data_IF_361183035507
#
_entry.id   IF_361183035507
#
_cell.length_a   1.000
_cell.length_b   1.000
_cell.length_c   1.000
_cell.angle_alpha   90.00
_cell.angle_beta   90.00
_cell.angle_gamma   90.00
#
_symmetry.space_group_name_H-M   'P 1'
#
loop_
_entity.id
_entity.type
_entity.pdbx_description
1 polymer ?
#
# COMPACT_ATOMS: atom_id res chain seq x y z
N UNK A 1 0.55 19.82 -2.27
CA UNK A 1 -0.56 19.73 -3.41
C UNK A 1 -1.44 20.28 -3.96
N UNK A 2 -2.08 20.56 -4.83
CA UNK A 2 -3.78 21.04 -5.44
C UNK A 2 -4.23 19.80 -5.02
N UNK A 3 -5.89 20.73 -4.31
CA UNK A 3 -7.10 19.83 -4.14
C UNK A 3 -7.16 18.99 -5.37
N UNK A 4 -7.65 17.26 -5.45
CA UNK A 4 -8.24 16.82 -6.56
C UNK A 4 -9.53 16.50 -6.15
N UNK A 5 -10.57 16.76 -7.75
CA UNK A 5 -11.99 16.01 -7.18
C UNK A 5 -11.57 15.67 -8.49
N UNK A 6 -12.15 14.42 -7.97
CA UNK A 6 -12.46 12.37 -9.10
C UNK A 6 -14.08 13.29 -9.93
N UNK A 7 -14.18 12.69 -11.17
CA UNK A 7 -15.29 13.10 -12.31
C UNK A 7 -15.94 12.00 -11.84
N UNK A 8 -17.16 12.21 -11.91
CA UNK A 8 -18.45 11.44 -12.24
C UNK A 8 -18.23 9.97 -12.85
N UNK A 9 -17.09 10.04 -13.51
CA UNK A 9 -17.04 8.78 -14.62
C UNK A 9 -15.67 7.93 -13.66
N UNK A 10 -15.15 8.94 -12.78
CA UNK A 10 -13.84 7.82 -11.65
C UNK A 10 -14.59 7.70 -11.09
N UNK A 11 -15.98 8.37 -10.15
CA UNK A 11 -16.99 7.92 -9.34
C UNK A 11 -17.04 6.73 -9.26
N UNK A 12 -17.70 6.77 -10.55
CA UNK A 12 -18.57 5.52 -11.22
C UNK A 12 -18.20 4.06 -11.35
N UNK A 13 -16.71 4.64 -12.10
CA UNK A 13 -15.55 3.30 -12.16
C UNK A 13 -15.07 2.52 -10.77
N UNK A 14 -14.97 3.93 -9.61
CA UNK A 14 -14.34 3.39 -8.49
C UNK A 14 -15.84 2.32 -8.09
N UNK A 15 -17.27 2.82 -8.12
CA UNK A 15 -18.03 1.64 -7.51
C UNK A 15 -18.16 0.90 -8.08
N UNK A 16 -18.10 0.58 -9.75
CA UNK A 16 -18.47 -0.74 -10.02
C UNK A 16 -16.93 -1.83 -10.59
N UNK A 17 -15.97 -1.04 -10.27
CA UNK A 17 -14.57 -1.95 -10.68
C UNK A 17 -13.98 -2.35 -9.14
N UNK A 18 -14.42 -0.94 -8.12
CA UNK A 18 -13.50 -0.89 -6.91
C UNK A 18 -12.04 -0.44 -7.26
N UNK A 19 -11.35 -0.02 -8.04
CA UNK A 19 -10.40 0.93 -8.47
C UNK A 19 -10.35 2.22 -8.95
N UNK A 20 -9.07 2.93 -8.90
CA UNK A 20 -9.08 3.86 -10.17
C UNK A 20 -7.42 3.56 -10.20
N UNK A 21 -7.44 4.43 -11.67
CA UNK A 21 -5.85 4.73 -11.37
C UNK A 21 -5.61 5.89 -11.68
N UNK A 22 -4.73 6.54 -11.00
CA UNK A 22 -4.75 8.77 -10.83
C UNK A 22 -2.97 8.41 -11.37
N UNK A 23 -2.95 9.37 -13.12
CA UNK A 23 -1.56 9.10 -13.10
C UNK A 23 -0.82 10.91 -13.00
N UNK A 24 0.62 10.68 -12.22
CA UNK A 24 1.03 11.42 -11.78
C UNK A 24 0.59 12.52 -10.50
N UNK A 25 -0.06 11.78 -9.24
CA UNK A 25 -0.55 12.35 -8.52
C UNK A 25 0.21 12.62 -7.47
N UNK A 26 2.44 11.97 -7.39
CA UNK A 26 3.13 12.89 -7.23
C UNK A 26 4.18 13.35 -8.39
N UNK A 27 4.61 14.53 -8.25
CA UNK A 27 5.40 14.87 -8.82
C UNK A 27 6.73 14.00 -8.53
N UNK A 28 7.36 14.71 -9.52
CA UNK A 28 8.77 13.74 -9.85
C UNK A 28 9.76 14.43 -8.36
N UNK A 29 9.94 15.65 -8.54
CA UNK A 29 10.34 16.32 -6.85
C UNK A 29 9.77 15.39 -5.69
N UNK A 30 8.37 15.36 -5.93
CA UNK A 30 8.23 14.32 -4.32
C UNK A 30 9.25 12.97 -4.19
N UNK A 31 8.56 11.96 -5.31
CA UNK A 31 9.20 10.93 -5.67
C UNK A 31 10.75 10.78 -5.54
N UNK A 32 11.87 11.95 -5.89
CA UNK A 32 13.29 11.91 -5.94
C UNK A 32 13.40 12.07 -4.36
N UNK A 33 12.60 13.22 -3.57
CA UNK A 33 12.55 13.40 -2.20
C UNK A 33 11.77 12.09 -1.32
N UNK A 34 11.47 11.10 -1.95
CA UNK A 34 11.04 9.70 -1.19
C UNK A 34 12.00 9.43 -1.18
N UNK A 35 12.95 8.75 -2.19
CA UNK A 35 14.09 8.46 -2.32
C UNK A 35 14.97 8.74 -1.59
N UNK A 36 15.23 9.79 -0.99
CA UNK A 36 16.38 10.72 -0.06
C UNK A 36 16.09 10.20 1.40
N UNK A 37 14.37 9.90 1.64
CA UNK A 37 14.18 9.91 2.48
C UNK A 37 14.72 7.92 3.01
N UNK A 38 14.45 7.43 2.44
CA UNK A 38 14.71 6.23 2.09
C UNK A 38 15.71 5.82 2.48
N UNK A 39 16.68 6.90 1.95
CA UNK A 39 18.23 6.35 2.45
C UNK A 39 18.77 7.12 3.39
N UNK A 40 18.34 8.48 3.95
CA UNK A 40 18.21 8.98 5.79
C UNK A 40 17.94 7.53 6.59
N UNK A 41 16.91 7.13 6.17
CA UNK A 41 16.52 5.74 7.38
C UNK A 41 17.51 4.87 7.26
N UNK A 42 18.00 4.59 6.33
CA UNK A 42 18.83 3.50 6.47
C UNK A 42 20.04 3.73 7.12
N UNK A 43 20.80 4.75 6.54
CA UNK A 43 21.28 5.67 6.90
C UNK A 43 22.13 5.97 8.37
N UNK A 44 20.65 6.36 9.24
CA UNK A 44 20.01 6.16 10.63
C UNK A 44 20.20 4.82 10.93
N UNK A 45 19.98 3.71 10.47
CA UNK A 45 19.11 2.38 10.86
C UNK A 45 19.03 2.13 12.47
N UNK A 46 20.73 2.23 13.22
CA UNK A 46 20.66 1.85 14.49
C UNK A 46 19.63 3.13 15.31
N UNK A 47 19.12 3.78 15.07
CA UNK A 47 18.74 4.69 15.46
C UNK A 47 17.49 5.42 15.56
N UNK A 48 16.47 4.77 14.94
CA UNK A 48 14.84 4.42 14.14
C UNK A 48 14.32 2.94 14.80
N UNK A 49 13.44 3.27 15.57
CA UNK A 49 12.68 2.32 15.82
C UNK A 49 12.87 0.77 15.06
N UNK A 50 12.93 -0.02 15.57
CA UNK A 50 12.85 -2.02 15.08
C UNK A 50 11.76 -2.19 14.54
N UNK A 51 10.31 -1.68 14.94
CA UNK A 51 9.03 -1.82 13.67
C UNK A 51 9.35 -1.16 12.23
N UNK A 52 10.01 0.27 12.38
CA UNK A 52 10.37 0.75 11.20
C UNK A 52 10.78 0.56 10.09
N UNK A 53 11.90 -0.64 10.48
CA UNK A 53 12.32 -1.77 9.06
C UNK A 53 12.35 -2.82 8.94
N UNK A 54 11.08 -3.11 7.87
CA UNK A 54 11.46 -4.94 7.87
C UNK A 54 12.45 -5.51 6.40
N UNK A 55 13.09 -6.59 6.84
CA UNK A 55 13.93 -7.07 6.01
C UNK A 55 13.09 -8.36 5.49
N UNK A 56 13.62 -8.71 4.19
CA UNK A 56 13.28 -9.64 3.18
C UNK A 56 14.01 -10.86 4.41
N UNK A 57 12.98 -11.86 4.40
CA UNK A 57 13.01 -13.08 4.90
C UNK A 57 14.87 -13.81 5.18
N UNK A 58 14.82 -13.80 3.55
CA UNK A 58 16.38 -14.63 3.39
C UNK A 58 17.70 -13.50 4.13
N UNK A 59 17.49 -12.48 4.49
CA UNK A 59 18.08 -11.64 5.57
C UNK A 59 18.16 -11.55 6.81
N UNK A 60 17.03 -12.11 7.35
CA UNK A 60 16.55 -11.59 8.76
C UNK A 60 17.73 -12.53 9.36
N UNK A 61 18.48 -12.15 10.62
CA UNK A 61 19.74 -12.14 11.48
C UNK A 61 20.56 -12.19 10.68
N UNK A 62 20.84 -11.20 10.21
CA UNK A 62 22.07 -10.38 9.74
C UNK A 62 22.77 -9.82 10.64
N UNK A 63 23.67 -9.63 10.33
CA UNK A 63 24.90 -8.71 11.40
C UNK A 63 24.35 -7.05 10.38
N UNK A 64 23.80 -6.10 11.12
CA UNK A 64 23.20 -5.11 10.89
C UNK A 64 24.36 -4.15 10.30
N UNK A 65 25.52 -4.52 10.21
CA UNK A 65 26.49 -3.60 9.12
C UNK A 65 26.29 -4.45 7.82
N UNK A 66 25.98 -5.87 7.51
CA UNK A 66 25.73 -6.03 6.44
C UNK A 66 24.75 -6.08 5.75
N UNK A 67 23.57 -5.70 6.52
CA UNK A 67 21.95 -4.75 5.82
C UNK A 67 21.83 -3.74 4.86
N UNK A 68 21.46 -4.31 3.84
CA UNK A 68 21.11 -2.42 2.73
C UNK A 68 20.18 -2.16 2.17
N UNK A 69 20.02 -1.28 1.77
CA UNK A 69 18.66 -0.98 1.38
C UNK A 69 17.58 -2.35 0.41
N UNK A 70 18.91 -2.99 0.11
CA UNK A 70 18.59 -3.80 -0.85
C UNK A 70 17.97 -5.14 0.12
N UNK A 71 18.06 -5.07 1.33
CA UNK A 71 17.65 -5.90 1.86
C UNK A 71 16.15 -6.01 2.65
N UNK A 72 15.84 -4.64 2.52
CA UNK A 72 14.80 -4.17 3.43
C UNK A 72 13.32 -4.39 2.54
N UNK A 73 12.32 -5.02 2.80
CA UNK A 73 11.21 -5.59 2.43
C UNK A 73 10.01 -4.20 2.59
N UNK A 74 9.91 -3.70 3.73
CA UNK A 74 9.26 -2.40 3.84
C UNK A 74 9.55 -1.47 4.97
N UNK A 75 9.97 -0.27 4.89
CA UNK A 75 9.63 0.33 6.16
C UNK A 75 8.09 0.45 6.42
N UNK A 76 7.79 0.38 7.67
CA UNK A 76 6.08 0.35 8.37
C UNK A 76 6.36 1.21 9.40
N UNK A 77 4.66 1.82 9.37
CA UNK A 77 4.57 2.83 10.44
C UNK A 77 5.32 4.17 10.08
N UNK A 78 5.63 4.55 8.97
CA UNK A 78 6.43 6.01 8.29
C UNK A 78 5.54 6.97 8.85
N UNK A 79 4.36 6.71 8.94
CA UNK A 79 3.74 8.28 9.61
C UNK A 79 3.80 8.30 11.13
N UNK A 80 3.98 7.32 11.82
CA UNK A 80 4.13 7.61 13.11
C UNK A 80 5.67 8.43 13.89
N UNK A 81 6.76 7.69 12.79
CA UNK A 81 8.33 7.97 12.87
C UNK A 81 9.31 9.10 12.02
N UNK A 82 8.20 9.38 10.68
CA UNK A 82 8.80 10.09 9.71
C UNK A 82 8.18 11.27 9.29
N UNK A 83 8.43 12.47 9.78
CA UNK A 83 7.33 14.27 9.22
C UNK A 83 6.90 14.01 7.93
N UNK A 84 8.22 13.73 6.73
CA UNK A 84 8.06 13.69 5.90
C UNK A 84 6.94 12.92 5.10
N UNK A 85 6.64 11.48 5.37
CA UNK A 85 5.97 10.54 5.23
C UNK A 85 4.36 11.05 5.79
N UNK A 86 4.54 11.39 6.97
CA UNK A 86 3.31 12.22 7.64
C UNK A 86 2.34 13.63 6.87
N UNK A 87 3.31 13.86 6.44
CA UNK A 87 3.18 15.40 5.80
C UNK A 87 2.46 15.05 4.44
N UNK A 88 3.00 14.02 3.80
CA UNK A 88 2.48 13.58 2.19
C UNK A 88 1.34 12.95 2.57
N UNK A 89 1.22 12.23 4.20
CA UNK A 89 -0.04 11.23 3.91
C UNK A 89 -1.42 12.65 4.08
N UNK A 90 -1.03 13.50 5.09
CA UNK A 90 -1.84 14.82 4.97
C UNK A 90 -1.64 15.82 3.95
N UNK A 91 -1.04 15.87 2.64
CA UNK A 91 -1.44 16.62 1.78
C UNK A 91 -3.05 16.67 1.17
N UNK A 92 -3.31 17.97 0.72
CA UNK A 92 -4.61 18.60 0.11
C UNK A 92 -5.17 17.19 -0.51
N UNK A 93 -4.31 17.50 -1.47
CA UNK A 93 -4.92 16.50 -2.66
C UNK A 93 -4.82 14.85 -2.44
N UNK A 94 -4.39 14.25 -1.68
CA UNK A 94 -4.59 13.12 -0.64
C UNK A 94 -6.05 12.60 -0.16
N UNK A 95 -6.04 14.03 0.81
CA UNK A 95 -6.97 14.10 1.59
C UNK A 95 -8.51 14.04 0.91
N UNK A 96 -8.64 15.12 -0.24
CA UNK A 96 -9.73 15.36 -0.74
C UNK A 96 -9.77 14.02 -1.67
N UNK A 97 -9.54 13.64 -2.34
CA UNK A 97 -9.92 11.52 -2.38
C UNK A 97 -10.30 11.14 -2.02
N UNK A 98 -9.23 10.75 -0.42
CA UNK A 98 -10.05 10.18 0.55
C UNK A 98 -11.29 11.11 1.78
N UNK A 99 -11.37 12.12 1.25
CA UNK A 99 -12.75 12.62 1.42
C UNK A 99 -13.98 12.06 0.57
N UNK A 100 -13.74 12.01 -0.79
CA UNK A 100 -14.45 11.83 -1.27
C UNK A 100 -15.20 10.54 -1.53
N UNK A 101 -13.93 9.22 -0.94
CA UNK A 101 -14.63 8.35 -1.12
C UNK A 101 -14.88 7.58 0.45
N UNK A 102 -14.52 8.49 1.29
CA UNK A 102 -14.89 8.19 2.85
C UNK A 102 -15.73 8.68 3.74
N UNK A 103 -16.00 10.07 3.00
CA UNK A 103 -16.31 11.00 4.12
C UNK A 103 -15.60 11.69 4.93
N UNK A 104 -16.24 12.80 5.80
CA UNK A 104 -15.07 13.95 6.04
C UNK A 104 -13.97 13.74 7.21
N UNK A 105 -15.08 12.87 8.20
CA UNK A 105 -14.22 11.96 9.28
C UNK A 105 -13.36 10.74 8.81
N UNK A 106 -12.14 11.27 9.08
CA UNK A 106 -11.24 10.14 8.25
C UNK A 106 -9.73 9.53 9.28
N UNK A 107 -9.37 8.30 9.48
CA UNK A 107 -8.40 7.88 9.99
C UNK A 107 -7.60 7.36 8.95
N UNK A 108 -6.04 7.22 9.01
CA UNK A 108 -5.04 7.00 8.55
C UNK A 108 -4.50 5.07 9.27
N UNK A 109 -5.14 4.17 8.66
CA UNK A 109 -5.02 2.93 9.33
C UNK A 109 -3.63 2.53 9.61
N UNK A 110 -3.09 2.92 8.79
CA UNK A 110 -1.78 2.08 7.81
C UNK A 110 -0.89 3.02 6.80
N UNK A 111 0.78 3.45 7.13
CA UNK A 111 1.53 3.61 5.86
C UNK A 111 2.76 2.45 5.68
N UNK A 112 2.78 2.42 4.78
CA UNK A 112 4.23 1.56 4.27
C UNK A 112 4.61 2.23 3.00
N UNK A 113 6.05 1.45 3.41
CA UNK A 113 6.94 1.48 2.00
C UNK A 113 6.97 0.45 1.57
N UNK A 114 6.67 0.19 0.54
CA UNK A 114 6.48 -1.96 -0.13
C UNK A 114 7.88 -1.64 -1.06
N UNK A 115 9.12 -2.78 -0.44
CA UNK A 115 10.23 -2.75 -1.38
C UNK A 115 10.14 -3.87 -1.75
N UNK A 116 10.68 -3.89 -3.78
CA UNK A 116 11.39 -5.21 -3.48
C UNK A 116 12.17 -5.32 -4.68
N UNK A 117 13.52 -5.49 -3.90
CA UNK A 117 14.65 -5.98 -4.16
C UNK A 117 15.26 -6.65 -5.91
N UNK A 118 16.16 -6.31 -6.36
CA UNK A 118 16.26 -6.76 -7.27
C UNK A 118 15.95 -8.80 -7.00
N UNK A 119 15.60 -9.27 -8.01
CA UNK A 119 15.46 -10.73 -7.76
C UNK A 119 15.57 -11.64 -6.52
N UNK A 120 15.09 -10.46 -5.38
CA UNK A 120 15.03 -11.22 -4.40
C UNK A 120 13.53 -10.77 -3.56
N UNK A 121 13.02 -9.75 -4.32
CA UNK A 121 11.81 -9.03 -3.74
C UNK A 121 10.89 -10.04 -4.12
N UNK A 122 10.21 -10.84 -2.32
CA UNK A 122 9.07 -11.90 -2.78
C UNK A 122 7.79 -11.74 -2.71
N UNK A 123 6.79 -12.57 -3.14
CA UNK A 123 5.72 -11.97 -3.74
C UNK A 123 5.15 -11.63 -2.61
N UNK A 124 3.84 -10.64 -3.08
CA UNK A 124 2.51 -10.65 -1.85
C UNK A 124 1.20 -11.32 -2.20
N UNK A 125 1.04 -12.28 -1.68
CA UNK A 125 -0.04 -13.46 -1.93
C UNK A 125 -1.74 -12.38 -1.96
N UNK A 126 -2.40 -13.13 -2.98
CA UNK A 126 -3.77 -12.98 -2.98
C UNK A 126 -4.41 -12.16 -1.84
N UNK A 127 -4.92 -11.09 -1.69
CA UNK A 127 -5.70 -10.65 -0.45
C UNK A 127 -6.28 -9.43 -0.65
N UNK A 128 -7.52 -9.63 0.52
CA UNK A 128 -8.29 -8.00 0.48
C UNK A 128 -7.29 -7.25 1.84
N UNK A 129 -7.68 -6.38 2.14
CA UNK A 129 -6.76 -5.79 3.18
C UNK A 129 -8.03 -5.85 3.96
N UNK A 130 -8.94 -5.40 3.73
CA UNK A 130 -10.28 -5.93 4.54
C UNK A 130 -10.09 -7.14 5.24
N UNK A 131 -9.01 -8.45 4.92
CA UNK A 131 -9.17 -9.67 5.68
C UNK A 131 -7.93 -9.22 7.23
N UNK A 132 -6.94 -8.38 6.64
CA UNK A 132 -6.25 -7.86 8.02
C UNK A 132 -7.20 -6.51 9.27
N UNK A 133 -8.00 -6.12 8.63
CA UNK A 133 -9.12 -4.88 9.81
C UNK A 133 -9.97 -5.26 9.78
N UNK A 134 -10.82 -6.27 9.66
CA UNK A 134 -12.29 -7.02 9.33
C UNK A 134 -13.24 -5.71 9.46
N UNK A 135 -12.82 -4.79 9.15
CA UNK A 135 -14.26 -3.42 9.17
C UNK A 135 -15.41 -3.64 9.24
N UNK A 136 -16.24 -3.00 9.60
CA UNK A 136 -17.57 -3.04 9.49
C UNK A 136 -18.53 -1.80 9.61
N UNK A 137 -18.66 -0.94 8.23
CA UNK A 137 -18.64 -1.14 7.36
C UNK A 137 -17.16 -1.51 6.65
N UNK A 138 -17.40 -1.81 5.24
CA UNK A 138 -15.73 -2.14 4.68
C UNK A 138 -15.65 -0.64 3.94
N UNK A 139 -15.18 0.18 5.07
CA UNK A 139 -15.20 1.87 4.60
C UNK A 139 -13.72 2.18 5.10
N UNK A 140 -13.04 1.80 4.08
CA UNK A 140 -11.59 1.90 3.85
C UNK A 140 -10.98 1.56 2.47
N UNK A 141 -10.20 2.11 2.03
CA UNK A 141 -9.33 2.07 0.50
C UNK A 141 -7.73 2.52 1.25
N UNK A 142 -7.32 1.72 -0.16
CA UNK A 142 -5.77 1.97 -0.40
C UNK A 142 -5.52 2.58 -1.31
N UNK A 143 -4.30 4.04 -0.82
CA UNK A 143 -3.26 4.32 -2.23
C UNK A 143 -2.31 3.50 -2.14
N UNK A 144 -1.56 3.38 -3.72
CA UNK A 144 -0.13 2.81 -3.31
C UNK A 144 0.17 2.92 -5.14
N UNK A 145 1.16 4.12 -4.64
CA UNK A 145 2.05 5.17 -4.87
C UNK A 145 3.09 4.44 -5.61
N UNK A 146 3.20 4.61 -7.03
CA UNK A 146 4.64 3.78 -7.67
C UNK A 146 6.03 4.83 -7.44
N UNK A 147 6.97 4.57 -6.68
CA UNK A 147 7.97 5.17 -6.70
C UNK A 147 9.07 5.27 -8.06
N UNK A 148 9.11 3.62 -8.34
CA UNK A 148 9.66 3.18 -9.41
C UNK A 148 8.72 3.03 -10.58
N UNK A 149 9.18 2.90 -11.64
CA UNK A 149 8.51 2.42 -13.17
C UNK A 149 7.80 0.85 -12.64
N UNK A 150 6.70 0.52 -12.65
CA UNK A 150 6.18 -0.83 -12.27
C UNK A 150 5.60 -1.68 -13.62
N UNK A 151 6.31 -2.99 -13.43
CA UNK A 151 5.22 -3.66 -14.79
C UNK A 151 5.43 -5.35 -14.13
N UNK A 152 4.96 -6.14 -15.41
CA UNK A 152 4.41 -7.47 -14.68
C UNK A 152 5.72 -8.58 -14.22
N UNK A 153 7.11 -8.13 -14.33
CA UNK A 153 7.96 -8.61 -14.28
C UNK A 153 9.14 -8.30 -13.05
N UNK A 154 8.63 -6.78 -12.78
CA UNK A 154 9.05 -6.17 -11.74
C UNK A 154 8.24 -6.43 -10.49
N UNK A 155 6.87 -6.94 -10.27
CA UNK A 155 6.19 -6.96 -9.88
C UNK A 155 5.01 -5.61 -9.00
N UNK A 156 4.67 -5.12 -10.17
CA UNK A 156 3.23 -4.37 -10.38
C UNK A 156 1.85 -5.11 -9.54
N UNK A 157 1.32 -3.88 -9.40
CA UNK A 157 -0.08 -4.72 -8.99
C UNK A 157 -0.98 -5.42 -9.80
N UNK A 158 -1.68 -6.81 -9.14
CA UNK A 158 -2.39 -7.20 -10.22
C UNK A 158 -3.96 -7.68 -9.34
N UNK A 159 -4.50 -7.27 -9.81
CA UNK A 159 -6.18 -6.72 -9.26
C UNK A 159 -7.02 -7.99 -9.94
N UNK A 160 -8.08 -7.76 -9.14
CA UNK A 160 -9.67 -8.38 -10.10
C UNK A 160 -10.80 -7.33 -10.15
N UNK A 161 -11.00 -6.90 -11.04
CA UNK A 161 -12.20 -5.74 -11.19
C UNK A 161 -13.45 -6.16 -10.67
N UNK A 162 -14.09 -5.35 -9.98
CA UNK A 162 -15.59 -5.75 -9.14
C UNK A 162 -15.26 -6.77 -8.43
N UNK A 163 -14.28 -7.23 -8.13
CA UNK A 163 -14.09 -8.10 -6.50
C UNK A 163 -14.82 -7.99 -5.50
N UNK A 164 -14.62 -7.06 -5.36
CA UNK A 164 -14.92 -5.98 -4.22
C UNK A 164 -16.07 -6.23 -3.75
N UNK A 165 -17.37 -6.50 -4.52
CA UNK A 165 -18.65 -6.61 -4.56
C UNK A 165 -19.17 -7.91 -4.12
N UNK A 166 -18.25 -8.62 -4.23
CA UNK A 166 -18.27 -10.17 -3.17
C UNK A 166 -18.12 -10.03 -1.81
N UNK A 167 -17.98 -8.96 -1.40
CA UNK A 167 -17.92 -8.74 0.34
C UNK A 167 -16.37 -9.16 0.83
N UNK A 168 -16.07 -9.64 1.75
CA UNK A 168 -15.16 -9.95 2.52
C UNK A 168 -15.40 -11.43 2.33
N UNK A 169 -14.28 -12.29 1.27
CA UNK A 169 -13.96 -14.29 1.21
C UNK A 169 -13.43 -14.35 2.31
N UNK A 170 -12.84 -15.72 2.77
CA UNK A 170 -12.51 -16.59 3.70
C UNK A 170 -10.68 -16.13 3.02
N UNK A 171 -9.66 -16.20 4.57
CA UNK A 171 -8.74 -16.00 4.25
C UNK A 171 -7.82 -16.60 5.03
N UNK A 172 -7.10 -17.25 4.78
CA UNK A 172 -5.79 -18.69 5.13
C UNK A 172 -4.53 -18.75 5.59
N UNK A 173 -3.89 -19.24 6.36
CA UNK A 173 -2.25 -19.04 6.16
C UNK A 173 -2.10 -17.94 7.45
N UNK A 174 -0.77 -17.58 7.45
CA UNK A 174 -0.28 -16.40 8.50
C UNK A 174 0.54 -15.90 8.22
N UNK A 175 0.96 -14.64 8.90
CA UNK A 175 1.99 -13.64 8.45
C UNK A 175 1.84 -13.04 7.14
N UNK A 176 2.81 -13.15 6.20
CA UNK A 176 3.43 -13.25 4.60
C UNK A 176 2.15 -13.84 3.98
N UNK A 177 2.00 -15.14 4.47
CA UNK A 177 1.13 -16.13 3.57
C UNK A 177 -0.37 -15.94 3.74
N UNK A 178 -0.80 -15.18 4.99
CA UNK A 178 -2.10 -14.57 4.75
C UNK A 178 -2.74 -14.36 4.26
N UNK A 179 -4.09 -14.92 3.08
CA UNK A 179 -4.34 -14.56 2.18
C UNK A 179 -5.90 -15.15 1.03
N UNK A 180 -6.01 -15.50 0.90
CA UNK A 180 -7.46 -15.75 -0.13
C UNK A 180 -7.15 -17.26 0.18
N UNK A 181 -8.62 -17.90 0.54
CA UNK A 181 -8.17 -19.39 0.87
C UNK A 181 -8.41 -19.70 -0.56
N UNK A 182 -9.64 -19.39 -1.95
CA UNK A 182 -9.29 -19.52 -3.29
C UNK A 182 -8.75 -18.61 -4.16
N UNK A 183 -7.96 -19.01 -4.76
CA UNK A 183 -7.38 -17.88 -5.89
C UNK A 183 -8.48 -17.77 -7.06
N UNK A 184 -8.46 -16.61 -7.42
CA UNK A 184 -9.17 -15.90 -8.65
C UNK A 184 -8.55 -16.68 -9.91
N UNK A 185 -8.99 -16.67 -11.30
CA UNK A 185 -8.93 -17.51 -11.96
C UNK A 185 -8.39 -16.82 -13.06
N UNK A 186 -7.24 -16.80 -13.56
CA UNK A 186 -6.26 -16.19 -14.64
C UNK A 186 -6.92 -15.33 -15.62
N UNK A 187 -7.54 -15.52 -16.19
CA UNK A 187 -8.81 -14.89 -17.11
C UNK A 187 -9.12 -13.55 -16.47
N UNK A 188 -9.44 -13.26 -15.22
CA UNK A 188 -10.54 -11.95 -14.56
C UNK A 188 -9.08 -11.20 -14.08
N UNK A 189 -8.00 -11.80 -14.05
CA UNK A 189 -6.46 -10.76 -13.79
C UNK A 189 -6.04 -9.54 -14.39
N UNK A 190 -6.02 -8.80 -13.57
CA UNK A 190 -5.46 -7.67 -14.85
C UNK A 190 -4.42 -6.82 -14.04
N UNK A 191 -3.34 -7.19 -14.54
CA UNK A 191 -2.17 -6.23 -14.31
C UNK A 191 -1.74 -4.74 -14.35
N UNK A 192 -1.63 -3.75 -13.32
CA UNK A 192 -1.51 -2.12 -13.65
C UNK A 192 -0.38 -2.05 -13.17
N UNK A 193 0.46 -2.00 -14.23
CA UNK A 193 1.98 -1.58 -14.53
C UNK A 193 1.89 0.51 -14.28
N UNK A 194 2.27 0.83 -13.70
CA UNK A 194 2.67 2.55 -13.34
C UNK A 194 4.10 2.88 -13.40
N UNK A 195 3.93 4.35 -13.68
CA UNK A 195 5.17 5.23 -13.37
C UNK A 195 4.96 5.80 -12.27
N UNK A 196 6.25 6.26 -12.60
CA UNK A 196 6.73 6.82 -11.20
C UNK A 196 5.74 8.23 -10.69
N UNK A 197 4.97 8.28 -9.64
CA UNK A 197 4.32 8.99 -9.03
C UNK A 197 2.72 8.82 -9.44
N UNK A 198 2.70 8.14 -10.07
CA UNK A 198 0.87 7.29 -10.45
C UNK A 198 0.42 6.45 -9.40
N UNK A 199 -1.08 6.77 -8.87
CA UNK A 199 -1.26 6.53 -7.77
C UNK A 199 -2.32 5.08 -8.37
N UNK A 200 -2.43 3.71 -7.57
CA UNK A 200 -3.65 2.98 -7.83
C UNK A 200 -4.57 3.57 -6.34
N UNK A 201 -6.03 3.75 -5.68
CA UNK A 201 -6.82 3.71 -5.52
C UNK A 201 -7.72 2.66 -5.88
N UNK A 202 -7.74 1.56 -4.26
CA UNK A 202 -8.36 0.74 -5.01
C UNK A 202 -8.86 0.12 -3.29
N UNK A 203 -10.55 -0.03 -3.54
CA UNK A 203 -11.33 -0.50 -2.34
C UNK A 203 -10.43 -1.58 -1.25
N UNK A 204 -10.67 -1.71 -0.19
CA UNK A 204 -9.85 -3.21 1.01
C UNK A 204 -10.58 -4.31 0.39
N UNK A 205 -11.70 -4.38 -0.34
CA UNK A 205 -12.42 -5.74 -0.17
C UNK A 205 -12.02 -6.41 -1.93
N UNK A 206 -11.11 -5.17 -2.55
CA UNK A 206 -10.76 -5.51 -4.03
C UNK A 206 -9.54 -6.48 -3.97
N UNK A 207 -9.47 -7.92 -4.25
CA UNK A 207 -8.83 -8.78 -4.69
C UNK A 207 -7.63 -8.70 -5.37
N UNK A 208 -6.36 -8.46 -4.75
CA UNK A 208 -5.11 -8.02 -5.52
C UNK A 208 -4.05 -8.54 -4.59
N UNK A 209 -3.28 -8.60 -5.37
CA UNK A 209 -0.98 -9.31 -4.98
C UNK A 209 -0.21 -8.45 -5.93
N UNK A 210 0.42 -9.03 -5.38
CA UNK A 210 2.07 -8.54 -6.68
C UNK A 210 2.96 -9.65 -6.33
N UNK A 211 3.49 -10.03 -7.65
CA UNK A 211 4.14 -10.91 -7.96
C UNK A 211 5.41 -10.98 -7.32
N UNK A 212 6.51 -11.36 -7.40
CA UNK A 212 7.87 -11.64 -6.79
C UNK A 212 8.61 -10.66 -8.31
N UNK A 213 9.17 -10.03 -7.41
CA UNK A 213 10.76 -8.78 -9.00
C UNK A 213 12.07 -10.03 -9.05
N UNK A 214 11.29 -10.30 -10.49
CA UNK A 214 12.45 -11.06 -10.88
C UNK A 214 13.50 -10.36 -12.10
N UNK A 215 13.31 -9.06 -12.09
CA UNK A 215 14.21 -8.25 -12.51
C UNK A 215 15.13 -7.53 -11.89
N UNK A 216 16.53 -7.28 -12.91
CA UNK A 216 17.73 -6.23 -11.85
C UNK A 216 17.20 -4.47 -11.69
N UNK A 217 15.87 -4.39 -11.90
CA UNK A 217 14.98 -3.05 -11.21
C UNK A 217 14.96 -2.89 -10.12
N UNK A 218 14.82 -1.89 -8.94
CA UNK A 218 13.96 -1.94 -7.39
C UNK A 218 12.81 -1.64 -8.18
N UNK A 219 11.64 -2.13 -7.37
CA UNK A 219 10.46 -1.40 -7.25
C UNK A 219 10.02 -1.06 -5.66
N UNK A 220 9.32 0.03 -5.46
CA UNK A 220 9.04 0.81 -4.81
C UNK A 220 8.37 1.37 -4.44
N UNK A 221 7.35 1.43 -4.05
CA UNK A 221 5.68 2.01 -3.84
C UNK A 221 5.30 2.58 -2.34
N UNK A 222 5.03 3.70 -2.35
CA UNK A 222 4.03 3.98 -1.14
C UNK A 222 2.88 3.55 -0.78
N UNK A 223 2.53 3.37 0.22
CA UNK A 223 0.94 2.62 0.40
C UNK A 223 0.35 2.98 1.17
N UNK A 224 -0.51 3.91 1.85
CA UNK A 224 -1.63 4.13 2.62
C UNK A 224 -2.89 3.73 2.63
N UNK A 225 -3.23 3.88 3.99
CA UNK A 225 -4.41 2.93 4.07
C UNK A 225 -5.19 4.05 4.76
N UNK A 226 -6.71 4.40 4.63
CA UNK A 226 -7.50 5.60 5.09
C UNK A 226 -8.62 4.90 5.27
N UNK A 227 -9.44 4.95 6.47
CA UNK A 227 -10.60 4.53 6.44
C UNK A 227 -11.70 5.70 7.30
N UNK A 228 -13.03 5.06 7.29
CA UNK A 228 -13.86 5.77 8.18
C UNK A 228 -13.64 5.76 9.70
N UNK A 229 -13.37 7.34 10.36
CA UNK A 229 -13.42 7.09 11.80
C UNK A 229 -14.23 6.43 12.40
N UNK A 230 -15.81 6.39 11.99
CA UNK A 230 -16.78 5.47 12.44
C UNK A 230 -16.64 3.91 12.42
N UNK A 231 -16.18 3.50 11.58
CA UNK A 231 -15.76 2.21 10.85
C UNK A 231 -15.84 1.10 12.30
N UNK A 232 -16.77 0.31 12.86
CA UNK A 232 -15.99 -0.26 13.74
C UNK A 232 -15.73 -1.92 13.17
N UNK A 233 -14.44 -2.44 14.34
CA UNK A 233 -13.80 -3.28 13.98
C UNK A 233 -13.81 -4.39 14.78
N UNK A 234 -14.04 -5.97 13.74
CA UNK A 234 -14.71 -6.97 14.48
C UNK A 234 -13.10 -7.70 15.02
N UNK A 235 -13.22 -8.78 15.98
CA UNK A 235 -12.23 -9.03 16.42
C UNK A 235 -10.92 -9.46 15.54
N UNK A 236 -9.96 -9.06 14.99
CA UNK A 236 -9.07 -9.04 14.39
C UNK A 236 -7.50 -9.86 15.25
N UNK A 237 -7.25 -11.10 14.42
CA UNK A 237 -6.45 -11.42 15.02
C UNK A 237 -4.62 -10.43 14.41
N UNK A 238 -4.98 -9.36 14.20
CA UNK A 238 -3.83 -8.95 13.81
C UNK A 238 -3.77 -7.43 14.93
N UNK A 239 -3.23 -7.30 15.31
CA UNK A 239 -2.68 -6.09 16.76
C UNK A 239 -2.93 -5.00 15.50
N UNK A 240 -4.10 -4.29 15.77
CA UNK A 240 -4.26 -3.26 14.73
C UNK A 240 -4.42 -1.66 15.25
N UNK A 241 -3.81 -0.40 15.78
CA UNK A 241 -4.27 0.64 16.27
C UNK A 241 -3.34 2.27 15.05
N UNK A 242 -4.70 2.80 14.88
CA UNK A 242 -3.99 3.81 13.60
C UNK A 242 -3.13 4.45 13.94
N UNK A 243 -2.43 4.99 13.07
CA UNK A 243 -1.74 5.55 12.91
C UNK A 243 -1.37 7.10 12.76
N UNK A 244 -2.89 8.04 12.35
CA UNK A 244 -3.32 9.12 12.79
C UNK A 244 -5.06 9.19 12.61
N UNK A 245 -5.30 10.30 13.83
CA UNK A 245 -6.72 10.69 13.43
C UNK A 245 -6.72 12.33 12.49
N UNK A 246 -7.24 11.92 11.69
CA UNK A 246 -7.22 13.13 10.54
C UNK A 246 -9.00 13.96 10.53
N UNK A 247 -9.04 14.98 11.06
CA UNK A 247 -10.44 16.57 11.56
C UNK A 247 -10.24 16.46 9.96
#
# INVERSE_FOLDING_TARGET
MNTIVLSDQQLQQYRDEGYLVLPGLLSRELVDRVFAEITAVIERRPDVPGELIQYEPGVRGRPWAENSELDVRKLFRMVKHLDFFRELAFDPALLSIARTLLGPKLVLAQSMLLMKPPHVGGPKVWHQDNGYFELTPPACFGFWIACDPTDVDNGCMHIVPGSHLKGLQPHTGSGDDYGLAVLPPPEVIRPVPLQPGDALVFHCELFHHTPANRTARRRRAIQYHYMTAGAEKKKNPFPWDPEAHIE
#
